data_IF_236209094157
#
_entry.id   IF_236209094157
#
_cell.length_a   1.000
_cell.length_b   1.000
_cell.length_c   1.000
_cell.angle_alpha   90.00
_cell.angle_beta   90.00
_cell.angle_gamma   90.00
#
_symmetry.space_group_name_H-M   'P 1'
#
loop_
_entity.id
_entity.type
_entity.pdbx_description
1 polymer ?
#
# COMPACT_ATOMS: atom_id res chain seq x y z
N UNK A 1 37.22 -16.28 -14.46
CA UNK A 1 37.02 -14.50 -14.53
C UNK A 1 35.80 -14.00 -14.62
N UNK A 2 34.66 -14.64 -16.04
CA UNK A 2 34.12 -13.95 -16.46
C UNK A 2 33.15 -14.08 -15.71
N UNK A 3 32.65 -14.99 -14.76
CA UNK A 3 31.40 -15.56 -14.34
C UNK A 3 31.72 -14.70 -12.92
N UNK A 4 33.18 -14.51 -12.24
CA UNK A 4 32.39 -13.36 -10.90
C UNK A 4 32.61 -11.96 -11.83
N UNK A 5 32.94 -11.57 -12.95
CA UNK A 5 32.49 -10.29 -13.31
C UNK A 5 31.20 -10.28 -13.75
N UNK A 6 30.29 -11.14 -13.99
CA UNK A 6 28.75 -11.26 -14.03
C UNK A 6 28.21 -11.32 -13.09
N UNK A 7 28.78 -11.98 -11.65
CA UNK A 7 28.21 -11.52 -10.34
C UNK A 7 28.21 -10.25 -9.97
N UNK A 8 29.49 -10.06 -10.15
CA UNK A 8 29.85 -8.71 -9.60
C UNK A 8 28.94 -7.48 -10.28
N UNK A 9 28.42 -7.61 -11.53
CA UNK A 9 27.39 -7.27 -12.47
C UNK A 9 26.10 -6.75 -11.91
N UNK A 10 25.70 -8.06 -11.64
CA UNK A 10 24.06 -8.58 -10.67
C UNK A 10 24.26 -7.65 -9.47
N UNK A 11 25.86 -8.16 -8.35
CA UNK A 11 25.48 -7.78 -7.33
C UNK A 11 25.60 -6.01 -7.25
N UNK A 12 25.95 -5.20 -8.50
CA UNK A 12 26.58 -4.39 -8.07
C UNK A 12 24.89 -3.34 -8.56
N UNK A 13 24.16 -3.64 -8.51
CA UNK A 13 22.51 -3.02 -8.69
C UNK A 13 22.62 -2.55 -9.53
N UNK A 14 21.39 -2.30 -10.58
CA UNK A 14 21.44 -1.05 -11.49
C UNK A 14 21.10 0.38 -10.35
N UNK A 15 22.49 0.88 -10.82
CA UNK A 15 22.85 2.24 -10.55
C UNK A 15 23.21 3.19 -11.81
N UNK A 16 21.86 3.77 -11.95
CA UNK A 16 21.36 4.53 -13.31
C UNK A 16 22.20 5.69 -13.56
N UNK A 17 23.33 6.20 -12.58
CA UNK A 17 24.31 7.54 -12.60
C UNK A 17 22.97 8.49 -12.19
N UNK A 18 21.71 8.33 -12.19
CA UNK A 18 20.82 9.50 -12.16
C UNK A 18 20.10 8.77 -10.96
N UNK A 19 20.32 9.73 -9.42
CA UNK A 19 19.80 9.66 -8.23
C UNK A 19 18.21 10.64 -8.92
N UNK A 20 17.17 10.27 -8.30
CA UNK A 20 16.24 10.89 -8.40
C UNK A 20 16.38 12.51 -7.62
N UNK A 21 16.26 13.91 -8.01
CA UNK A 21 16.16 14.81 -7.61
C UNK A 21 15.15 15.53 -7.16
N UNK A 22 14.49 15.58 -5.96
CA UNK A 22 13.18 16.07 -5.31
C UNK A 22 13.62 17.73 -4.83
N UNK A 23 14.61 18.27 -5.40
CA UNK A 23 14.75 19.47 -5.01
C UNK A 23 14.03 20.51 -6.01
N UNK A 24 12.65 20.13 -6.30
CA UNK A 24 11.82 20.74 -7.38
C UNK A 24 11.08 21.85 -6.12
N UNK A 25 11.02 23.17 -6.35
CA UNK A 25 9.80 24.11 -5.35
C UNK A 25 8.35 23.81 -5.25
N UNK A 26 7.66 22.45 -5.92
CA UNK A 26 6.27 22.14 -6.41
C UNK A 26 6.60 20.38 -5.29
N UNK A 27 8.15 20.02 -5.06
CA UNK A 27 7.91 18.35 -4.81
C UNK A 27 7.02 18.67 -3.52
N UNK A 28 7.16 19.35 -2.56
CA UNK A 28 6.75 19.73 -1.05
C UNK A 28 4.77 19.23 -1.30
N UNK A 29 4.77 19.90 -2.19
CA UNK A 29 3.04 20.09 -2.57
C UNK A 29 2.09 18.91 -2.87
N UNK A 30 3.69 18.11 -4.33
CA UNK A 30 3.15 17.10 -4.66
C UNK A 30 3.37 15.43 -3.87
N UNK A 31 4.27 15.71 -2.82
CA UNK A 31 4.27 14.94 -1.47
C UNK A 31 3.31 14.73 -0.37
N UNK A 32 2.57 16.40 -0.36
CA UNK A 32 1.41 16.46 0.81
C UNK A 32 0.09 15.75 -0.05
N UNK A 33 0.03 16.35 -0.90
CA UNK A 33 -0.97 15.52 -1.73
C UNK A 33 -1.11 13.90 -1.85
N UNK A 34 0.20 13.99 -2.17
CA UNK A 34 0.48 11.56 -2.20
C UNK A 34 0.15 11.22 -0.79
N UNK A 35 0.37 11.62 0.53
CA UNK A 35 0.18 11.55 1.54
C UNK A 35 -1.50 12.03 1.71
N UNK A 36 -2.26 12.86 1.65
CA UNK A 36 -3.62 12.77 1.76
C UNK A 36 -4.72 12.15 1.06
N UNK A 37 -3.78 11.51 -0.10
CA UNK A 37 -4.29 10.72 -0.69
C UNK A 37 -4.75 9.24 -0.53
N UNK A 38 -3.29 8.76 -0.06
CA UNK A 38 -3.01 7.47 0.49
C UNK A 38 -3.56 7.21 1.95
N UNK A 39 -3.33 8.38 2.61
CA UNK A 39 -4.06 8.16 4.12
C UNK A 39 -5.78 8.28 3.89
N UNK A 40 -6.27 8.93 2.92
CA UNK A 40 -7.38 8.71 3.00
C UNK A 40 -8.18 7.62 2.41
N UNK A 41 -7.37 7.03 1.40
CA UNK A 41 -7.37 5.63 0.76
C UNK A 41 -7.72 4.25 1.91
N UNK A 42 -6.49 4.56 2.79
CA UNK A 42 -6.48 3.92 4.33
C UNK A 42 -7.74 3.78 5.44
N UNK A 43 -8.42 4.78 4.98
CA UNK A 43 -9.08 5.37 6.12
C UNK A 43 -10.43 4.87 5.21
N UNK A 44 -10.57 4.81 4.08
CA UNK A 44 -11.51 4.10 3.36
C UNK A 44 -11.64 2.75 3.30
N UNK A 45 -10.50 2.25 3.05
CA UNK A 45 -10.50 0.63 3.72
C UNK A 45 -10.94 0.35 5.17
N UNK A 46 -10.58 0.78 5.60
CA UNK A 46 -10.61 0.79 7.21
C UNK A 46 -12.18 0.58 7.64
N UNK A 47 -12.86 1.63 6.50
CA UNK A 47 -14.48 2.11 7.23
C UNK A 47 -15.15 0.66 6.35
N UNK A 48 -14.56 0.42 5.32
CA UNK A 48 -14.67 -0.84 4.48
C UNK A 48 -14.77 -2.17 5.30
N UNK A 49 -14.02 -1.93 5.75
CA UNK A 49 -13.25 -3.44 6.58
C UNK A 49 -14.82 -3.48 7.73
N UNK A 50 -14.68 -2.47 8.38
CA UNK A 50 -15.61 -2.43 9.52
C UNK A 50 -17.27 -2.70 9.21
N UNK A 51 -17.52 -1.97 7.91
CA UNK A 51 -18.87 -2.54 7.38
C UNK A 51 -19.06 -3.84 7.04
N UNK A 52 -17.86 -4.28 6.39
CA UNK A 52 -17.90 -5.92 5.99
C UNK A 52 -18.12 -6.33 7.54
N UNK A 53 -17.36 -6.61 8.48
CA UNK A 53 -17.26 -6.84 9.59
C UNK A 53 -18.77 -7.06 10.44
N UNK A 54 -19.11 -5.91 10.23
CA UNK A 54 -21.10 -5.54 10.77
C UNK A 54 -21.77 -6.34 9.92
N UNK A 55 -21.99 -6.54 8.83
CA UNK A 55 -22.99 -7.38 7.77
C UNK A 55 -22.17 -8.87 8.12
N UNK A 56 -21.05 -9.29 8.44
CA UNK A 56 -20.88 -10.67 8.65
C UNK A 56 -21.41 -10.65 10.14
N UNK A 57 -20.94 -10.02 10.82
CA UNK A 57 -21.85 -10.39 12.25
C UNK A 57 -23.30 -10.42 12.00
N UNK A 58 -23.53 -9.22 11.61
CA UNK A 58 -25.59 -9.47 11.29
C UNK A 58 -25.97 -10.85 10.89
N UNK A 59 -25.25 -11.36 9.10
CA UNK A 59 -25.64 -12.21 8.77
C UNK A 59 -25.22 -13.25 9.37
N UNK A 60 -24.19 -13.69 10.87
CA UNK A 60 -24.22 -15.04 12.04
C UNK A 60 -25.43 -14.70 12.63
N UNK A 61 -25.69 -13.67 12.91
CA UNK A 61 -26.89 -13.40 14.18
C UNK A 61 -28.37 -13.65 13.33
N UNK A 62 -28.59 -13.25 12.03
CA UNK A 62 -29.84 -13.90 11.40
C UNK A 62 -29.62 -15.42 10.25
N UNK A 63 -28.90 -15.53 10.50
CA UNK A 63 -28.66 -17.05 9.24
C UNK A 63 -29.17 -16.79 8.75
N UNK A 64 -28.16 -15.44 7.79
CA UNK A 64 -29.00 -15.44 6.62
C UNK A 64 -27.24 -15.69 6.10
N UNK A 65 -27.51 -16.69 5.35
CA UNK A 65 -25.91 -16.90 4.46
C UNK A 65 -25.39 -16.56 3.57
N UNK A 66 -26.52 -15.60 2.85
CA UNK A 66 -26.02 -14.59 1.65
C UNK A 66 -25.07 -13.43 2.61
N UNK A 67 -25.30 -12.92 3.59
CA UNK A 67 -24.85 -11.53 4.23
C UNK A 67 -23.36 -12.38 4.88
N UNK A 68 -23.40 -13.26 5.61
CA UNK A 68 -22.60 -13.30 6.19
C UNK A 68 -21.24 -14.09 5.10
N UNK A 69 -21.76 -14.48 3.75
CA UNK A 69 -20.54 -14.99 2.48
C UNK A 69 -20.19 -13.62 1.63
N UNK A 70 -20.98 -12.09 1.80
CA UNK A 70 -20.77 -11.17 1.07
C UNK A 70 -20.00 -10.70 2.23
N UNK A 71 -20.17 -10.30 3.40
CA UNK A 71 -19.59 -9.63 4.91
C UNK A 71 -18.15 -10.23 4.90
N UNK A 72 -18.02 -11.70 4.63
CA UNK A 72 -16.63 -12.08 5.02
C UNK A 72 -15.56 -11.91 3.45
N UNK A 73 -16.54 -12.00 2.47
CA UNK A 73 -15.74 -11.30 1.30
C UNK A 73 -15.28 -9.89 1.21
N UNK A 74 -15.84 -8.86 1.80
CA UNK A 74 -15.50 -8.01 1.63
C UNK A 74 -14.57 -7.80 2.96
N UNK A 75 -14.66 -8.30 3.83
CA UNK A 75 -13.59 -8.70 5.10
C UNK A 75 -11.78 -8.88 4.35
N UNK A 76 -12.22 -9.78 3.78
CA UNK A 76 -10.91 -10.42 3.45
C UNK A 76 -10.44 -9.63 1.95
N UNK A 77 -11.10 -9.09 1.32
CA UNK A 77 -10.94 -8.29 0.52
C UNK A 77 -10.35 -6.85 0.68
N UNK A 78 -11.01 -6.49 1.70
CA UNK A 78 -11.00 -4.99 2.15
C UNK A 78 -9.49 -5.04 3.21
N UNK A 79 -9.11 -5.99 3.95
CA UNK A 79 -7.84 -6.56 4.52
C UNK A 79 -6.88 -6.74 3.51
N UNK A 80 -6.51 -7.33 2.47
CA UNK A 80 -5.89 -7.64 1.17
C UNK A 80 -5.40 -6.31 0.87
N UNK A 81 -6.42 -5.56 0.59
CA UNK A 81 -6.04 -4.26 -0.39
C UNK A 81 -5.63 -3.33 0.58
N UNK A 82 -5.80 -3.18 1.82
CA UNK A 82 -5.26 -2.10 2.95
C UNK A 82 -3.70 -2.69 3.12
N UNK A 83 -3.51 -3.66 3.35
CA UNK A 83 -1.93 -3.90 3.24
C UNK A 83 -1.53 -4.00 2.11
N UNK A 84 -2.14 -4.49 1.04
CA UNK A 84 -1.39 -3.87 -0.32
C UNK A 84 -0.75 -2.08 -0.77
N UNK A 85 -1.75 -1.46 -0.46
CA UNK A 85 -1.57 0.19 -0.44
C UNK A 85 -0.68 0.65 0.89
N UNK A 86 -0.95 0.05 1.99
CA UNK A 86 0.34 0.47 2.87
C UNK A 86 1.35 0.23 2.94
N UNK A 87 2.00 -1.26 2.22
CA UNK A 87 3.15 -1.83 1.99
C UNK A 87 3.70 -0.81 0.62
N UNK A 88 2.79 -0.73 -0.51
CA UNK A 88 3.24 0.12 -1.53
C UNK A 88 3.81 1.67 -0.53
N UNK A 89 3.05 2.31 0.12
CA UNK A 89 3.13 3.54 0.59
C UNK A 89 5.18 3.55 1.53
N UNK A 90 4.98 2.25 2.25
CA UNK A 90 6.15 1.53 2.80
C UNK A 90 7.47 1.52 1.73
N UNK A 91 7.24 0.75 0.95
CA UNK A 91 8.27 0.71 -0.22
C UNK A 91 8.76 1.71 -1.02
N UNK A 92 7.50 2.85 -1.05
CA UNK A 92 8.01 3.91 -2.01
C UNK A 92 8.55 4.85 -0.62
N UNK A 93 8.45 5.46 0.59
CA UNK A 93 9.07 5.60 1.45
C UNK A 93 10.67 4.94 1.71
N UNK A 94 10.80 4.00 2.06
CA UNK A 94 11.55 3.19 1.68
C UNK A 94 13.11 3.67 0.69
N UNK A 95 12.20 3.08 -0.94
CA UNK A 95 13.00 3.46 -1.23
C UNK A 95 13.64 4.84 -2.12
N UNK A 96 12.40 5.86 -1.67
CA UNK A 96 13.21 7.46 -1.96
C UNK A 96 13.45 8.11 -1.29
N UNK A 97 13.14 7.68 0.12
CA UNK A 97 14.05 8.21 1.71
C UNK A 97 13.07 9.61 1.70
N UNK A 98 11.51 9.65 1.07
CA UNK A 98 10.81 10.32 1.20
C UNK A 98 9.62 10.19 2.20
N UNK A 99 9.58 11.06 3.20
CA UNK A 99 8.23 10.63 4.12
C UNK A 99 6.86 10.98 3.67
N UNK A 100 6.49 9.90 2.72
CA UNK A 100 5.22 9.79 2.42
C UNK A 100 4.07 9.67 2.97
N UNK A 101 4.50 9.27 4.32
CA UNK A 101 3.82 9.15 6.13
C UNK A 101 4.34 10.17 6.53
N UNK A 102 3.47 11.21 6.49
CA UNK A 102 3.98 12.21 7.67
C UNK A 102 3.46 11.45 9.30
#
# INVERSE_FOLDING_TARGET
MNELMSLSVMAKGYDPGVTPNFNAPWMDQLQNIGGMVLATALVLFVIAVVAGLVVWLFGKLSGGGRAQDAGLSILLWGVVAAVVVGSIGGIISWATGVPLFA
#
